data_IF_811096732080
#
_entry.id   IF_811096732080
#
_cell.length_a   1.000
_cell.length_b   1.000
_cell.length_c   1.000
_cell.angle_alpha   90.00
_cell.angle_beta   90.00
_cell.angle_gamma   90.00
#
_symmetry.space_group_name_H-M   'P 1'
#
loop_
_entity.id
_entity.type
_entity.pdbx_description
1 polymer ?
#
# COMPACT_ATOMS: atom_id res chain seq x y z
N UNK A 1 -25.40 2.70 -35.25
CA UNK A 1 -24.66 1.62 -34.45
C UNK A 1 -23.69 2.61 -33.75
N UNK A 2 -23.96 2.69 -32.17
CA UNK A 2 -23.75 3.83 -31.07
C UNK A 2 -23.47 3.20 -29.86
N UNK A 3 -22.54 2.18 -29.55
CA UNK A 3 -22.75 1.39 -28.67
C UNK A 3 -21.15 1.75 -28.27
N UNK A 4 -20.52 2.76 -28.06
CA UNK A 4 -19.35 2.91 -27.86
C UNK A 4 -19.34 4.49 -26.87
N UNK A 5 -20.26 5.29 -26.38
CA UNK A 5 -20.25 6.13 -25.80
C UNK A 5 -20.91 6.17 -24.14
N UNK A 6 -19.91 5.21 -23.83
CA UNK A 6 -20.91 5.04 -22.24
C UNK A 6 -19.83 5.51 -21.39
N UNK A 7 -18.91 5.82 -21.00
CA UNK A 7 -17.48 7.02 -20.84
C UNK A 7 -18.02 8.21 -20.68
N UNK A 8 -19.54 8.61 -20.17
CA UNK A 8 -19.57 10.18 -19.93
C UNK A 8 -18.65 10.96 -19.13
N UNK A 9 -17.99 12.09 -20.27
CA UNK A 9 -17.43 12.95 -20.00
C UNK A 9 -17.43 13.38 -18.49
N UNK A 10 -16.30 14.21 -17.90
CA UNK A 10 -16.00 14.57 -16.95
C UNK A 10 -17.78 15.26 -16.05
N UNK A 11 -17.94 15.97 -17.45
CA UNK A 11 -19.64 17.05 -17.27
C UNK A 11 -20.58 16.34 -16.57
N UNK A 12 -21.14 14.99 -17.25
CA UNK A 12 -21.97 14.44 -17.32
C UNK A 12 -21.85 13.38 -15.86
N UNK A 13 -20.06 12.84 -15.41
CA UNK A 13 -20.49 12.24 -14.30
C UNK A 13 -20.42 13.11 -13.15
N UNK A 14 -20.40 14.16 -13.16
CA UNK A 14 -20.50 15.76 -12.38
C UNK A 14 -22.25 15.59 -12.29
N UNK A 15 -23.27 15.28 -13.26
CA UNK A 15 -24.08 15.38 -13.29
C UNK A 15 -24.84 14.57 -12.36
N UNK A 16 -24.52 13.18 -12.73
CA UNK A 16 -25.13 11.88 -11.64
C UNK A 16 -24.46 12.05 -10.44
N UNK A 17 -23.76 12.39 -10.32
CA UNK A 17 -23.36 12.83 -8.49
C UNK A 17 -23.97 13.87 -7.90
N UNK A 18 -24.25 14.72 -8.72
CA UNK A 18 -25.50 15.89 -8.31
C UNK A 18 -26.39 15.19 -7.73
N UNK A 19 -26.98 14.57 -9.16
CA UNK A 19 -28.48 14.02 -8.61
C UNK A 19 -28.73 12.95 -7.72
N UNK A 20 -27.62 11.92 -7.26
CA UNK A 20 -27.21 11.37 -6.05
C UNK A 20 -27.17 12.09 -4.70
N UNK A 21 -26.17 13.10 -5.01
CA UNK A 21 -26.42 14.01 -3.77
C UNK A 21 -27.78 14.56 -3.14
N UNK A 22 -28.63 15.32 -4.22
CA UNK A 22 -29.87 15.39 -4.22
C UNK A 22 -30.60 14.52 -3.44
N UNK A 23 -30.52 13.19 -3.99
CA UNK A 23 -31.83 12.07 -3.60
C UNK A 23 -30.96 11.64 -1.92
N UNK A 24 -29.92 11.41 -2.02
CA UNK A 24 -29.56 10.95 -0.61
C UNK A 24 -29.12 12.17 0.17
N UNK A 25 -28.56 13.20 -0.34
CA UNK A 25 -27.63 14.06 0.81
C UNK A 25 -26.28 14.32 0.71
N UNK A 26 -25.62 15.03 0.86
CA UNK A 26 -24.34 15.09 0.78
C UNK A 26 -23.31 14.88 1.90
N UNK A 27 -24.51 14.61 3.39
CA UNK A 27 -23.89 14.18 4.46
C UNK A 27 -23.94 12.38 4.51
N UNK A 28 -24.95 11.98 3.38
CA UNK A 28 -25.07 10.43 3.50
C UNK A 28 -23.92 9.95 2.73
N UNK A 29 -23.91 10.41 1.66
CA UNK A 29 -22.85 9.68 0.47
C UNK A 29 -21.71 9.07 1.41
N UNK A 30 -20.72 10.04 2.16
CA UNK A 30 -19.70 9.83 2.77
C UNK A 30 -20.07 8.50 3.80
N UNK A 31 -21.69 9.11 4.71
CA UNK A 31 -21.47 8.30 6.09
C UNK A 31 -21.28 6.80 5.33
N UNK A 32 -21.97 6.53 4.27
CA UNK A 32 -22.27 5.33 3.68
C UNK A 32 -21.15 4.99 3.50
N UNK A 33 -20.51 5.62 2.70
CA UNK A 33 -18.73 4.89 1.92
C UNK A 33 -18.23 5.20 3.37
N UNK A 34 -18.33 5.19 4.50
CA UNK A 34 -17.57 5.23 5.45
C UNK A 34 -17.80 3.69 6.50
N UNK A 35 -19.07 3.65 6.11
CA UNK A 35 -19.51 2.22 6.90
C UNK A 35 -19.30 0.91 5.91
N UNK A 36 -19.19 0.98 4.64
CA UNK A 36 -18.71 0.11 3.55
C UNK A 36 -17.63 0.25 3.51
N UNK A 37 -16.50 1.16 3.48
CA UNK A 37 -15.26 0.67 2.82
C UNK A 37 -14.41 0.32 4.38
N UNK A 38 -15.33 0.22 5.56
CA UNK A 38 -14.16 -0.53 6.71
C UNK A 38 -14.65 -1.35 6.65
N UNK A 39 -15.62 -2.56 6.11
CA UNK A 39 -15.97 -3.58 5.79
C UNK A 39 -15.41 -4.52 4.60
N UNK A 40 -14.98 -3.50 3.52
CA UNK A 40 -14.16 -3.97 2.78
C UNK A 40 -12.78 -3.78 3.31
N UNK A 41 -12.31 -2.80 3.53
CA UNK A 41 -10.92 -3.06 4.27
C UNK A 41 -10.56 -4.35 4.82
N UNK A 42 -11.44 -4.26 6.18
CA UNK A 42 -11.46 -5.50 7.31
C UNK A 42 -11.44 -6.63 6.43
N UNK A 43 -12.20 -7.15 5.53
CA UNK A 43 -12.54 -8.06 4.27
C UNK A 43 -11.26 -8.34 3.74
N UNK A 44 -11.16 -7.32 3.18
CA UNK A 44 -9.44 -7.51 2.29
C UNK A 44 -7.96 -7.73 3.30
N UNK A 45 -8.09 -6.88 4.49
CA UNK A 45 -6.96 -7.62 5.50
C UNK A 45 -7.37 -9.02 5.95
N UNK A 46 -8.26 -9.63 5.99
CA UNK A 46 -8.29 -10.90 6.55
C UNK A 46 -7.53 -11.87 5.26
N UNK A 47 -8.62 -11.75 3.77
CA UNK A 47 -8.31 -12.24 2.56
C UNK A 47 -7.08 -12.26 2.40
N UNK A 48 -5.92 -10.54 2.37
CA UNK A 48 -4.91 -11.01 1.85
C UNK A 48 -4.16 -11.96 3.28
N UNK A 49 -4.49 -12.02 4.61
CA UNK A 49 -3.62 -13.22 5.10
C UNK A 49 -3.87 -14.76 4.82
N UNK A 50 -5.10 -14.39 4.03
CA UNK A 50 -5.25 -16.34 3.74
C UNK A 50 -4.54 -16.50 2.29
N UNK A 51 -3.97 -15.50 1.13
CA UNK A 51 -3.25 -15.31 0.31
C UNK A 51 -1.96 -15.14 0.00
N UNK A 52 -1.73 -14.85 1.32
CA UNK A 52 -0.03 -14.64 1.96
C UNK A 52 0.12 -15.87 2.80
N UNK A 53 -0.33 -16.67 3.14
CA UNK A 53 0.08 -17.86 3.99
C UNK A 53 -0.10 -19.05 2.59
N UNK A 54 -0.35 -18.55 1.57
CA UNK A 54 -0.30 -19.71 0.66
C UNK A 54 0.59 -18.98 -0.76
N UNK A 55 1.19 -17.66 -0.78
CA UNK A 55 2.20 -17.58 -1.15
C UNK A 55 3.21 -18.19 -0.45
N UNK A 56 3.50 -17.52 1.08
CA UNK A 56 4.48 -18.16 1.66
C UNK A 56 5.03 -19.80 1.26
N UNK A 57 3.74 -20.34 1.71
CA UNK A 57 4.23 -22.40 1.50
C UNK A 57 4.39 -22.24 0.14
N UNK A 58 4.23 -21.68 -1.02
CA UNK A 58 4.76 -21.62 -2.61
C UNK A 58 6.08 -21.06 -2.64
N UNK A 59 6.65 -20.53 -1.28
CA UNK A 59 7.96 -20.24 -1.74
C UNK A 59 9.06 -21.42 -1.44
N UNK A 60 9.81 -22.13 -2.53
CA UNK A 60 11.11 -22.84 -2.11
C UNK A 60 11.72 -22.65 -1.35
N UNK A 61 12.50 -23.73 -0.33
CA UNK A 61 13.46 -23.20 0.33
C UNK A 61 14.29 -22.81 -0.01
N UNK A 62 15.03 -22.56 -0.51
CA UNK A 62 15.91 -21.76 -1.80
C UNK A 62 15.58 -19.99 -1.70
N UNK A 63 14.20 -19.49 -1.84
CA UNK A 63 13.73 -18.53 -2.10
C UNK A 63 14.15 -17.43 -0.16
N UNK A 64 13.55 -18.69 0.93
CA UNK A 64 13.48 -18.41 1.80
C UNK A 64 15.06 -18.21 2.68
N UNK A 65 15.86 -18.62 2.18
CA UNK A 65 17.78 -18.74 2.12
C UNK A 65 18.58 -17.29 1.70
N UNK A 66 17.95 -17.21 0.50
CA UNK A 66 18.01 -15.53 0.03
C UNK A 66 17.50 -14.50 0.57
N UNK A 67 16.23 -14.51 0.51
CA UNK A 67 15.93 -13.42 1.47
C UNK A 67 16.29 -13.18 3.04
N UNK A 68 16.45 -14.67 3.78
CA UNK A 68 17.10 -14.52 5.06
C UNK A 68 18.65 -13.24 4.90
N UNK A 69 19.21 -14.42 3.70
CA UNK A 69 20.37 -13.89 3.85
C UNK A 69 20.91 -12.31 3.43
N UNK A 70 19.55 -11.49 2.58
CA UNK A 70 19.74 -10.40 2.07
C UNK A 70 19.25 -9.70 3.54
N UNK A 71 18.12 -9.69 4.09
CA UNK A 71 17.90 -9.20 5.16
C UNK A 71 19.23 -9.48 6.37
N UNK A 72 20.35 -9.90 6.69
CA UNK A 72 21.23 -9.93 6.95
C UNK A 72 22.42 -9.15 6.65
N UNK A 73 22.75 -9.06 5.08
CA UNK A 73 23.44 -8.38 4.69
C UNK A 73 23.41 -6.49 4.93
N UNK A 74 21.76 -6.33 4.70
CA UNK A 74 21.57 -4.94 5.17
C UNK A 74 21.62 -4.43 6.40
N UNK A 75 21.60 -5.16 7.66
CA UNK A 75 22.45 -4.44 8.60
C UNK A 75 24.07 -4.38 8.96
N UNK A 76 24.67 -4.66 8.35
CA UNK A 76 26.05 -4.47 8.27
C UNK A 76 26.83 -2.87 7.71
N UNK A 77 26.16 -2.85 6.40
CA UNK A 77 26.48 -1.54 5.62
C UNK A 77 25.73 -0.22 6.34
N UNK A 78 25.42 -0.35 7.17
CA UNK A 78 24.89 0.90 7.78
C UNK A 78 25.63 1.18 9.19
N UNK A 79 26.86 0.50 9.16
CA UNK A 79 28.06 1.47 10.09
C UNK A 79 29.15 2.03 10.04
N UNK A 80 29.72 1.84 8.92
CA UNK A 80 30.90 2.10 8.08
C UNK A 80 29.90 3.64 7.54
N UNK A 81 30.17 5.05 8.61
CA UNK A 81 30.14 6.46 8.64
C UNK A 81 32.12 6.87 8.97
N UNK A 82 32.86 6.82 7.56
CA UNK A 82 34.29 7.11 7.57
C UNK A 82 34.28 8.60 8.00
N UNK A 83 35.18 9.17 8.89
CA UNK A 83 35.41 10.35 9.65
C UNK A 83 35.00 10.83 10.25
N UNK A 84 35.69 10.38 12.01
CA UNK A 84 35.76 11.54 13.12
C UNK A 84 36.95 11.38 13.90
N UNK A 85 38.18 11.63 13.34
CA UNK A 85 39.23 12.26 14.57
C UNK A 85 40.22 10.95 15.33
N UNK A 86 41.15 10.74 14.15
CA UNK A 86 42.28 10.38 14.95
C UNK A 86 43.05 10.99 15.15
N UNK A 87 43.15 11.05 16.63
CA UNK A 87 43.96 11.32 17.72
C UNK A 87 45.46 11.66 17.60
N UNK A 88 45.55 13.13 16.60
CA UNK A 88 47.18 13.49 17.15
C UNK A 88 48.05 14.08 18.16
N UNK A 89 48.28 12.45 19.00
CA UNK A 89 49.15 12.90 19.89
C UNK A 89 50.47 12.28 19.35
N UNK A 90 51.25 13.66 19.40
CA UNK A 90 52.54 13.28 18.88
C UNK A 90 53.13 14.36 19.27
N UNK A 91 53.87 13.86 20.82
CA UNK A 91 54.83 14.64 21.13
C UNK A 91 54.89 16.09 21.74
N UNK A 92 54.60 16.26 23.00
CA UNK A 92 56.01 16.79 23.35
C UNK A 92 55.37 16.47 24.88
#
# INVERSE_FOLDING_TARGET
MNALIAVPGGWELMLIVLVILLLFGAKKLPELARGSGRALRIFKAETKGLIDDEDDESKTPEQREIEARNAQAQTDVVSDDPVVREQRDTTT
#
